data_IF_604462242308
#
_entry.id   IF_604462242308
#
_cell.length_a   1.000
_cell.length_b   1.000
_cell.length_c   1.000
_cell.angle_alpha   90.00
_cell.angle_beta   90.00
_cell.angle_gamma   90.00
#
_symmetry.space_group_name_H-M   'P 1'
#
loop_
_entity.id
_entity.type
_entity.pdbx_description
1 polymer ?
#
# COMPACT_ATOMS: atom_id res chain seq x y z
N UNK A 1 -20.43 -18.11 -14.54
CA UNK A 1 -19.09 -17.07 -15.51
C UNK A 1 -19.12 -17.90 -16.78
N UNK A 2 -19.60 -16.93 -17.18
CA UNK A 2 -20.16 -17.39 -18.81
C UNK A 2 -19.98 -16.20 -19.72
N UNK A 3 -18.89 -15.97 -20.29
CA UNK A 3 -18.55 -15.38 -21.76
C UNK A 3 -18.29 -13.85 -21.38
N UNK A 4 -18.57 -13.60 -19.94
CA UNK A 4 -18.03 -12.01 -19.62
C UNK A 4 -16.88 -11.93 -19.45
N UNK A 5 -16.39 -10.81 -19.06
CA UNK A 5 -14.92 -10.36 -19.29
C UNK A 5 -14.15 -10.97 -18.06
N UNK A 6 -12.93 -11.08 -18.57
CA UNK A 6 -11.62 -11.52 -18.10
C UNK A 6 -11.57 -10.50 -17.10
N UNK A 7 -11.22 -11.21 -15.65
CA UNK A 7 -10.71 -10.87 -14.65
C UNK A 7 -8.93 -11.22 -14.73
N UNK A 8 -8.43 -10.56 -14.11
CA UNK A 8 -7.13 -10.50 -14.00
C UNK A 8 -6.95 -11.28 -12.44
N UNK A 9 -7.77 -11.06 -11.33
CA UNK A 9 -7.68 -11.98 -10.69
C UNK A 9 -9.07 -12.24 -10.19
N UNK A 10 -8.91 -13.86 -11.31
CA UNK A 10 -9.68 -15.02 -11.08
C UNK A 10 -9.72 -16.00 -9.76
N UNK A 11 -10.64 -17.05 -9.55
CA UNK A 11 -10.52 -17.82 -8.73
C UNK A 11 -9.60 -18.75 -8.53
N UNK A 12 -9.23 -19.24 -9.93
CA UNK A 12 -7.53 -19.71 -10.28
C UNK A 12 -6.22 -18.94 -9.45
N UNK A 13 -6.34 -18.27 -9.83
CA UNK A 13 -5.48 -16.80 -9.34
C UNK A 13 -5.40 -16.81 -8.10
N UNK A 14 -6.30 -16.67 -7.23
CA UNK A 14 -6.55 -15.59 -6.07
C UNK A 14 -6.67 -17.63 -5.02
N UNK A 15 -6.96 -18.45 -5.64
CA UNK A 15 -6.52 -19.94 -4.71
C UNK A 15 -4.94 -19.98 -4.94
N UNK A 16 -4.62 -20.49 -6.20
CA UNK A 16 -3.08 -20.20 -5.99
C UNK A 16 -2.29 -19.17 -5.10
N UNK A 17 -2.26 -17.95 -5.14
CA UNK A 17 -1.97 -17.09 -4.48
C UNK A 17 -1.80 -17.63 -3.06
N UNK A 18 -3.21 -18.01 -2.40
CA UNK A 18 -3.25 -17.78 -0.74
C UNK A 18 -2.58 -19.35 -0.82
N UNK A 19 -2.91 -20.54 -1.67
CA UNK A 19 -1.61 -21.68 -1.36
C UNK A 19 0.14 -21.11 -1.21
N UNK A 20 0.58 -20.61 -2.14
CA UNK A 20 1.34 -20.32 -2.14
C UNK A 20 2.05 -19.39 -1.00
N UNK A 21 1.16 -18.43 -0.42
CA UNK A 21 1.66 -17.81 0.51
C UNK A 21 1.07 -18.77 1.86
N UNK A 22 0.91 -19.54 2.33
CA UNK A 22 0.32 -20.41 2.81
C UNK A 22 1.11 -21.63 3.28
N UNK A 23 1.98 -22.34 2.66
CA UNK A 23 3.06 -23.29 2.33
C UNK A 23 4.14 -22.45 2.27
N UNK A 24 4.71 -21.74 1.50
CA UNK A 24 5.86 -20.76 1.72
C UNK A 24 6.78 -21.82 0.43
N UNK A 25 6.03 -22.61 -0.24
CA UNK A 25 7.08 -23.54 -0.92
C UNK A 25 7.42 -23.08 -2.78
N UNK A 26 8.44 -22.80 -2.62
CA UNK A 26 8.66 -22.16 -4.41
C UNK A 26 7.90 -22.95 -5.51
N UNK A 27 7.67 -24.18 -5.52
CA UNK A 27 7.01 -24.75 -6.53
C UNK A 27 5.61 -24.50 -6.36
N UNK A 28 4.63 -24.05 -5.32
CA UNK A 28 3.23 -23.40 -5.51
C UNK A 28 3.42 -21.73 -5.93
N UNK A 29 4.71 -21.20 -5.62
CA UNK A 29 5.07 -20.09 -6.48
C UNK A 29 4.76 -19.77 -7.79
N UNK A 30 5.29 -20.97 -8.24
CA UNK A 30 5.53 -20.96 -9.56
C UNK A 30 4.13 -21.34 -10.43
N UNK A 31 3.36 -22.07 -9.87
CA UNK A 31 1.70 -22.38 -10.38
C UNK A 31 1.34 -21.38 -10.03
N UNK A 32 1.09 -20.21 -9.24
CA UNK A 32 0.80 -18.63 -9.25
C UNK A 32 1.37 -18.04 -10.48
N UNK A 33 2.61 -17.97 -10.65
CA UNK A 33 3.49 -17.06 -11.19
C UNK A 33 3.04 -17.48 -13.03
N UNK A 34 3.24 -18.77 -13.20
CA UNK A 34 2.25 -19.23 -14.09
C UNK A 34 0.72 -18.82 -14.70
N UNK A 35 -0.09 -19.20 -13.96
CA UNK A 35 -0.96 -18.37 -13.99
C UNK A 35 -1.70 -16.80 -14.60
N UNK A 36 -0.36 -15.83 -13.67
CA UNK A 36 -0.47 -14.93 -13.85
C UNK A 36 0.30 -14.11 -15.35
N UNK A 37 1.44 -14.84 -15.43
CA UNK A 37 2.48 -14.76 -16.93
C UNK A 37 2.12 -15.32 -17.85
N UNK A 38 1.02 -16.31 -17.96
CA UNK A 38 0.41 -16.71 -19.24
C UNK A 38 -0.87 -16.78 -19.78
N UNK A 39 -1.53 -15.69 -18.81
CA UNK A 39 -2.82 -15.03 -19.27
C UNK A 39 -2.58 -14.19 -20.13
N UNK A 40 -4.16 -14.51 -21.04
CA UNK A 40 -4.44 -13.66 -22.42
C UNK A 40 -4.45 -12.19 -21.32
N UNK A 41 -3.33 -10.99 -22.42
CA UNK A 41 -2.82 -9.82 -22.56
C UNK A 41 -4.29 -8.76 -21.57
N UNK A 42 -4.17 -7.97 -20.70
CA UNK A 42 -5.24 -7.35 -20.33
C UNK A 42 -5.28 -5.76 -19.93
N UNK A 43 -3.45 -5.73 -19.79
CA UNK A 43 -3.04 -4.30 -20.37
C UNK A 43 -2.14 -4.31 -21.25
N UNK A 44 -2.12 -2.67 -21.69
CA UNK A 44 -0.74 -2.21 -22.66
C UNK A 44 0.69 -2.82 -22.29
N UNK A 45 0.69 -2.93 -21.31
CA UNK A 45 2.36 -3.40 -20.12
C UNK A 45 2.25 -5.13 -20.76
N UNK A 46 1.51 -5.85 -20.77
CA UNK A 46 1.45 -6.75 -21.24
C UNK A 46 1.73 -7.21 -23.03
N UNK A 47 1.52 -6.62 -23.73
CA UNK A 47 1.69 -6.23 -24.88
C UNK A 47 3.50 -5.92 -25.16
N UNK A 48 4.30 -5.48 -23.80
CA UNK A 48 5.54 -4.95 -24.40
C UNK A 48 6.53 -6.22 -23.68
N UNK A 49 7.45 -6.11 -24.46
CA UNK A 49 8.92 -6.83 -23.91
C UNK A 49 10.05 -6.31 -23.71
N UNK A 50 11.22 -7.04 -22.99
CA UNK A 50 12.06 -6.65 -22.73
C UNK A 50 12.84 -6.60 -23.74
N UNK A 51 13.46 -5.49 -24.66
CA UNK A 51 14.81 -5.41 -25.66
C UNK A 51 15.79 -6.55 -25.27
N UNK A 52 16.15 -7.40 -26.30
CA UNK A 52 17.43 -8.32 -25.96
C UNK A 52 18.37 -8.17 -26.73
N UNK A 53 18.49 -7.32 -26.85
CA UNK A 53 20.02 -6.49 -27.31
C UNK A 53 20.86 -5.74 -26.48
N UNK A 54 21.11 -6.68 -25.39
CA UNK A 54 22.44 -6.27 -24.45
C UNK A 54 23.36 -7.06 -24.19
N UNK A 55 24.58 -6.37 -24.32
CA UNK A 55 25.90 -6.98 -24.06
C UNK A 55 26.07 -7.33 -23.03
N UNK A 56 26.50 -8.77 -22.28
CA UNK A 56 26.23 -9.60 -21.16
C UNK A 56 27.20 -8.76 -20.57
N UNK A 57 26.79 -8.86 -18.82
CA UNK A 57 27.76 -7.98 -18.10
C UNK A 57 27.98 -9.24 -16.84
N UNK A 58 29.30 -9.00 -16.72
CA UNK A 58 29.51 -9.97 -15.24
C UNK A 58 28.34 -9.90 -14.17
N UNK A 59 27.87 -10.93 -13.80
CA UNK A 59 26.94 -11.04 -12.52
C UNK A 59 27.71 -10.01 -11.29
N UNK A 60 28.64 -9.96 -10.91
CA UNK A 60 29.60 -9.14 -10.04
C UNK A 60 29.08 -7.67 -10.37
N UNK A 61 28.92 -7.41 -11.70
CA UNK A 61 28.54 -5.69 -11.64
C UNK A 61 27.11 -5.70 -12.26
N UNK A 62 26.48 -6.66 -11.85
CA UNK A 62 24.66 -6.48 -11.31
C UNK A 62 24.95 -5.85 -10.16
N UNK A 63 23.53 -4.82 -9.81
CA UNK A 63 22.93 -4.21 -8.19
C UNK A 63 22.54 -5.36 -7.67
N UNK A 64 22.93 -5.66 -6.83
CA UNK A 64 21.74 -6.79 -5.78
C UNK A 64 20.67 -6.48 -5.16
N UNK A 65 19.95 -7.08 -5.49
CA UNK A 65 18.86 -6.99 -5.19
C UNK A 65 17.96 -6.25 -3.41
N UNK A 66 19.25 -6.70 -3.19
CA UNK A 66 18.96 -5.97 -1.72
C UNK A 66 19.15 -4.10 -1.76
N UNK A 67 20.01 -3.87 -2.59
CA UNK A 67 19.96 -2.30 -3.38
C UNK A 67 19.14 -1.72 -3.53
N UNK A 68 17.67 -2.49 -4.11
CA UNK A 68 17.17 -1.60 -4.93
C UNK A 68 15.81 -1.77 -4.14
N UNK A 69 15.85 -2.00 -2.53
CA UNK A 69 14.60 -2.33 -1.20
C UNK A 69 14.06 -0.95 -0.94
N UNK A 70 15.35 -0.20 -0.57
CA UNK A 70 15.69 1.44 -0.38
C UNK A 70 14.61 2.20 -1.65
N UNK A 71 14.77 1.84 -2.56
CA UNK A 71 13.65 2.58 -3.56
C UNK A 71 12.62 2.19 -3.61
N UNK A 72 11.84 1.39 -3.07
CA UNK A 72 10.35 1.04 -2.97
C UNK A 72 9.90 1.47 -1.45
N UNK A 73 8.30 2.00 -1.84
CA UNK A 73 7.55 2.33 -1.03
C UNK A 73 6.02 1.90 -1.54
N UNK A 74 5.58 1.44 -0.48
CA UNK A 74 4.07 1.16 -0.19
C UNK A 74 3.32 2.29 -1.09
N UNK A 75 1.94 1.56 -1.36
CA UNK A 75 0.70 2.95 -1.77
C UNK A 75 0.51 3.50 -0.47
N UNK A 76 -0.19 4.66 -0.51
CA UNK A 76 -0.85 5.33 0.70
C UNK A 76 -2.12 4.78 1.04
N UNK A 77 -1.87 3.79 2.08
CA UNK A 77 -3.29 3.12 2.53
C UNK A 77 -3.72 3.31 3.68
N UNK A 78 -4.65 4.35 4.00
CA UNK A 78 -5.43 4.62 5.19
C UNK A 78 -5.66 2.97 6.36
N UNK A 79 -5.41 3.42 7.48
CA UNK A 79 -6.39 2.73 8.51
C UNK A 79 -7.67 3.32 8.36
N UNK A 80 -8.73 2.14 8.24
CA UNK A 80 -10.00 2.44 8.51
C UNK A 80 -10.24 1.49 6.15
N UNK A 81 -9.11 2.14 5.75
CA UNK A 81 -9.61 0.99 4.38
C UNK A 81 -8.32 -0.35 4.68
N UNK A 82 -7.77 -0.38 5.46
CA UNK A 82 -7.06 -1.77 6.04
C UNK A 82 -7.78 -2.33 7.63
N UNK A 83 -7.35 -3.08 7.90
CA UNK A 83 -7.24 -3.43 9.47
C UNK A 83 -6.49 -2.80 10.18
N UNK A 84 -6.01 -2.86 11.11
CA UNK A 84 -4.98 -2.74 11.96
C UNK A 84 -3.87 -3.52 11.80
N UNK A 85 -3.97 -4.91 11.48
CA UNK A 85 -2.84 -6.18 11.39
C UNK A 85 -2.13 -5.49 9.81
N UNK A 86 -3.11 -5.64 9.03
CA UNK A 86 -2.91 -5.71 7.35
C UNK A 86 -1.99 -4.07 7.53
N UNK A 87 -2.31 -2.80 7.85
CA UNK A 87 -1.78 -1.86 8.20
C UNK A 87 -0.03 -1.77 8.63
N UNK A 88 -0.02 -2.70 10.04
CA UNK A 88 1.15 -3.11 10.53
C UNK A 88 1.93 -4.12 9.97
N UNK A 89 1.42 -5.09 9.24
CA UNK A 89 2.18 -6.13 8.29
C UNK A 89 2.87 -4.77 7.81
N UNK A 90 2.22 -4.06 6.17
CA UNK A 90 2.52 -3.47 5.61
C UNK A 90 4.02 -2.68 5.97
N UNK A 91 4.03 -2.58 7.23
CA UNK A 91 4.59 -1.36 8.11
C UNK A 91 6.39 -2.11 8.16
N UNK A 92 5.87 -3.32 8.83
CA UNK A 92 6.74 -4.54 9.52
C UNK A 92 7.67 -5.14 8.42
N UNK A 93 6.67 -5.10 7.02
CA UNK A 93 7.84 -5.95 5.76
C UNK A 93 8.45 -4.98 5.58
N UNK A 94 8.27 -3.72 5.54
CA UNK A 94 9.03 -2.38 4.25
C UNK A 94 10.38 -2.23 5.32
N UNK A 95 9.84 -2.01 6.47
CA UNK A 95 10.95 -1.77 7.82
C UNK A 95 11.88 -3.11 7.48
N UNK A 96 11.55 -4.35 7.38
CA UNK A 96 12.59 -5.50 7.67
C UNK A 96 13.38 -5.71 5.96
N UNK A 97 12.73 -5.13 5.20
CA UNK A 97 13.66 -4.85 3.39
C UNK A 97 13.76 -3.61 3.82
N UNK A 98 14.32 -2.85 4.70
CA UNK A 98 14.76 -1.47 4.36
C UNK A 98 14.24 -0.97 3.30
N UNK A 99 13.13 -0.72 3.04
CA UNK A 99 12.14 0.36 2.48
C UNK A 99 10.93 1.12 3.47
N UNK A 100 9.93 1.53 2.60
CA UNK A 100 8.94 2.07 3.26
C UNK A 100 8.01 2.33 3.06
N UNK A 101 6.85 2.36 4.12
CA UNK A 101 5.75 1.97 3.97
C UNK A 101 4.49 3.65 4.21
N UNK A 102 4.27 3.47 3.03
CA UNK A 102 3.32 5.12 3.95
C UNK A 102 1.71 4.74 4.96
N UNK A 103 2.01 5.64 5.48
CA UNK A 103 0.53 5.75 6.44
C UNK A 103 -0.83 6.02 5.70
N UNK A 104 -0.45 6.01 4.53
CA UNK A 104 -1.77 7.06 4.38
C UNK A 104 -2.24 8.10 5.17
N UNK A 105 -3.55 8.70 5.14
CA UNK A 105 -3.84 10.16 6.14
C UNK A 105 -3.75 9.99 6.96
N UNK A 106 -2.93 10.34 8.09
CA UNK A 106 -3.60 10.12 9.31
C UNK A 106 -3.55 8.75 9.98
N UNK A 107 -4.19 8.52 11.36
CA UNK A 107 -5.01 7.19 11.98
C UNK A 107 -3.73 6.45 12.29
N UNK A 108 -2.45 6.46 12.31
CA UNK A 108 -1.86 5.97 12.90
C UNK A 108 -1.63 5.92 14.39
N UNK A 109 -1.37 4.70 15.10
CA UNK A 109 -1.60 5.32 16.47
C UNK A 109 0.13 5.05 16.63
N UNK A 110 0.67 6.22 17.90
CA UNK A 110 1.59 6.66 18.78
C UNK A 110 1.95 5.60 19.19
N UNK A 111 1.92 4.61 19.50
CA UNK A 111 2.33 3.34 20.11
C UNK A 111 3.05 2.81 19.20
N UNK A 112 3.09 2.78 17.76
CA UNK A 112 3.80 2.41 16.85
C UNK A 112 5.01 3.42 16.33
N UNK A 113 5.16 4.40 16.70
CA UNK A 113 6.35 5.54 16.77
C UNK A 113 7.33 4.88 17.18
N UNK A 114 8.84 4.86 16.70
CA UNK A 114 9.84 4.58 17.39
C UNK A 114 9.78 3.21 17.52
N UNK A 115 9.06 2.13 16.72
CA UNK A 115 9.47 0.63 16.47
C UNK A 115 9.02 0.47 15.03
N UNK A 116 9.68 -1.15 14.88
CA UNK A 116 9.50 -1.54 13.67
C UNK A 116 8.18 -1.56 13.02
N UNK A 117 7.08 -1.30 12.93
CA UNK A 117 5.34 -1.10 13.03
C UNK A 117 5.35 0.57 12.58
N UNK A 118 6.19 1.37 12.79
CA UNK A 118 6.09 2.76 11.91
C UNK A 118 6.30 2.82 10.85
N UNK A 119 5.07 3.49 10.02
CA UNK A 119 5.29 4.09 8.84
C UNK A 119 6.45 5.04 8.29
N UNK A 120 7.20 5.22 7.89
CA UNK A 120 7.88 5.94 7.11
C UNK A 120 7.67 7.31 6.67
N UNK A 121 6.92 6.86 5.61
CA UNK A 121 6.08 8.12 4.50
C UNK A 121 4.84 8.35 5.24
N UNK A 122 4.50 9.27 6.24
CA UNK A 122 3.50 9.95 6.48
C UNK A 122 2.62 11.05 6.09
N UNK A 123 1.03 10.53 5.07
CA UNK A 123 0.74 11.43 4.25
C UNK A 123 -0.65 12.42 5.05
N UNK A 124 -0.40 13.78 4.41
CA UNK A 124 -0.78 15.06 5.00
C UNK A 124 -2.00 15.71 4.07
N UNK A 125 -2.95 15.97 4.20
CA UNK A 125 -3.68 16.17 3.08
C UNK A 125 -4.61 17.91 3.72
N UNK A 126 -4.77 17.60 5.43
CA UNK A 126 -5.49 18.54 6.03
C UNK A 126 -4.64 18.48 7.20
N UNK A 127 -4.71 19.27 8.50
CA UNK A 127 -4.44 19.76 9.77
C UNK A 127 -5.68 18.59 10.18
N UNK A 128 -6.27 17.82 9.88
CA UNK A 128 -6.97 17.08 10.77
C UNK A 128 -7.35 15.67 10.26
N UNK A 129 -8.15 15.28 10.58
CA UNK A 129 -8.28 13.37 10.02
C UNK A 129 -7.61 12.49 10.39
N UNK A 130 -6.92 12.87 12.02
CA UNK A 130 -6.27 12.07 12.78
C UNK A 130 -4.49 12.43 12.22
N UNK A 131 -4.26 13.50 11.81
CA UNK A 131 -2.52 14.32 11.34
C UNK A 131 -2.63 15.36 12.57
N UNK A 132 -1.41 14.68 13.48
CA UNK A 132 -1.30 15.86 14.73
C UNK A 132 0.06 16.25 14.37
N UNK A 133 0.51 17.06 14.62
CA UNK A 133 2.55 17.09 15.12
C UNK A 133 3.42 16.28 15.28
N UNK A 134 2.79 15.24 16.40
CA UNK A 134 3.31 14.18 17.36
C UNK A 134 3.55 13.58 15.65
N UNK A 135 2.38 12.77 14.75
CA UNK A 135 2.66 12.46 13.83
C UNK A 135 3.23 12.29 12.91
N UNK A 136 3.33 13.93 12.29
CA UNK A 136 4.31 14.71 11.37
C UNK A 136 5.93 14.65 11.71
N UNK A 137 6.08 14.45 12.86
CA UNK A 137 7.62 14.89 13.33
C UNK A 137 8.35 13.34 13.44
N UNK A 138 7.36 12.52 13.73
CA UNK A 138 7.96 10.99 13.56
C UNK A 138 7.53 10.17 11.63
N UNK A 139 7.53 10.90 11.20
CA UNK A 139 8.27 10.43 10.07
C UNK A 139 9.23 11.11 8.81
N UNK A 140 10.02 10.19 8.32
CA UNK A 140 11.38 10.01 7.58
C UNK A 140 11.17 10.79 6.11
N UNK A 141 9.63 10.81 5.80
CA UNK A 141 9.19 11.64 4.14
C UNK A 141 7.78 11.87 5.01
N UNK A 142 7.60 13.20 4.45
CA UNK A 142 6.10 13.70 4.30
C UNK A 142 5.50 13.68 3.35
N UNK A 143 4.16 13.21 2.95
CA UNK A 143 3.79 13.34 1.77
C UNK A 143 2.64 13.98 1.22
N UNK A 144 2.61 15.15 0.92
CA UNK A 144 1.57 16.22 0.66
C UNK A 144 0.15 15.67 -0.45
N UNK A 145 -0.93 15.09 0.35
CA UNK A 145 -1.74 14.58 -0.89
C UNK A 145 -2.84 15.99 -1.27
N UNK A 146 -2.55 16.20 -2.60
CA UNK A 146 -3.32 17.02 -3.14
C UNK A 146 -4.67 17.16 -3.30
N UNK A 147 -4.98 15.57 -3.72
CA UNK A 147 -5.83 15.03 -4.59
C UNK A 147 -6.04 13.51 -4.29
N UNK A 148 -7.75 13.68 -4.58
CA UNK A 148 -7.85 11.87 -4.25
C UNK A 148 -8.70 11.15 -5.72
N UNK A 149 -7.83 10.41 -6.59
CA UNK A 149 -8.87 10.01 -7.91
C UNK A 149 -9.91 11.15 -8.57
N UNK A 150 -11.06 10.26 -8.49
CA UNK A 150 -12.37 11.08 -9.56
C UNK A 150 -12.89 12.70 -8.28
N UNK A 151 -12.00 12.83 -7.56
CA UNK A 151 -12.61 13.68 -6.52
C UNK A 151 -11.98 14.61 -6.15
N UNK A 152 -11.63 15.70 -7.26
CA UNK A 152 -10.60 16.97 -7.35
C UNK A 152 -11.20 18.27 -6.52
N UNK A 153 -10.25 18.21 -5.24
CA UNK A 153 -10.65 19.38 -4.42
C UNK A 153 -11.00 18.93 -3.36
N UNK A 154 -11.39 17.79 -3.11
CA UNK A 154 -11.92 16.61 -2.12
C UNK A 154 -10.61 15.55 -1.28
N UNK A 155 -10.58 15.57 0.38
CA UNK A 155 -9.68 14.89 0.91
C UNK A 155 -10.27 13.20 0.87
N UNK A 156 -9.61 12.86 1.42
CA UNK A 156 -10.04 11.06 2.04
C UNK A 156 -11.14 11.08 2.67
N UNK A 157 -12.35 10.34 2.18
CA UNK A 157 -13.74 9.75 3.17
C UNK A 157 -13.69 8.31 3.89
N UNK A 158 -13.84 8.46 5.22
CA UNK A 158 -14.02 7.51 5.61
C UNK A 158 -15.79 7.51 6.17
N UNK A 159 -16.31 6.48 5.78
CA UNK A 159 -17.71 5.88 6.02
C UNK A 159 -18.08 5.63 7.32
N UNK A 160 -19.46 6.46 8.02
CA UNK A 160 -19.08 6.17 9.41
C UNK A 160 -19.10 5.08 9.92
N UNK A 161 -19.78 3.62 9.20
CA UNK A 161 -20.16 2.35 9.34
C UNK A 161 -18.64 1.88 9.73
N UNK A 162 -17.51 2.24 9.29
CA UNK A 162 -16.12 2.09 9.52
C UNK A 162 -15.42 2.47 10.71
N UNK A 163 -15.89 3.60 11.12
CA UNK A 163 -15.70 4.71 12.36
C UNK A 163 -15.54 4.13 13.85
N UNK A 164 -14.85 2.56 14.25
CA UNK A 164 -15.30 2.00 15.11
C UNK A 164 -14.87 2.87 16.29
N UNK A 165 -14.64 2.86 17.47
CA UNK A 165 -14.03 3.47 18.53
C UNK A 165 -12.60 3.57 18.58
N UNK A 166 -11.87 2.43 17.69
CA UNK A 166 -10.38 2.84 17.90
C UNK A 166 -10.40 3.81 17.21
N UNK A 167 -10.88 3.63 15.37
CA UNK A 167 -10.52 4.90 14.65
C UNK A 167 -10.88 6.10 15.09
N UNK A 168 -11.88 5.79 15.83
CA UNK A 168 -12.65 7.58 16.24
C UNK A 168 -11.80 8.00 17.20
N UNK A 169 -11.38 7.55 18.46
CA UNK A 169 -10.56 8.01 18.89
C UNK A 169 -8.78 8.30 17.97
N UNK A 170 -8.40 7.44 17.37
CA UNK A 170 -7.08 7.64 16.36
C UNK A 170 -7.18 8.74 15.24
N UNK A 171 -8.23 9.22 15.08
CA UNK A 171 -8.98 9.98 13.94
C UNK A 171 -9.38 11.39 15.04
N UNK A 172 -9.23 11.72 16.54
CA UNK A 172 -10.06 12.53 17.17
C UNK A 172 -11.46 13.28 16.35
N UNK A 173 -11.87 12.08 16.36
CA UNK A 173 -13.61 11.55 16.28
C UNK A 173 -14.75 11.03 16.65
N UNK A 174 -15.63 10.84 16.33
CA UNK A 174 -16.56 9.80 17.02
C UNK A 174 -17.35 8.74 16.25
N UNK A 175 -17.10 7.44 17.17
CA UNK A 175 -17.85 6.42 16.18
C UNK A 175 -19.04 6.46 15.48
N UNK A 176 -19.26 5.89 14.57
CA UNK A 176 -20.38 5.95 13.60
C UNK A 176 -20.69 7.16 12.57
N UNK A 177 -19.72 8.41 12.58
CA UNK A 177 -19.71 9.17 12.22
C UNK A 177 -19.30 9.40 11.29
N UNK A 178 -18.97 9.59 9.70
CA UNK A 178 -18.59 10.22 8.20
C UNK A 178 -17.56 10.86 8.56
N UNK A 179 -16.37 10.39 8.21
CA UNK A 179 -15.31 11.65 8.32
C UNK A 179 -14.82 11.97 6.88
N UNK A 180 -14.63 13.19 6.99
CA UNK A 180 -14.22 13.54 5.66
C UNK A 180 -13.08 14.59 5.75
N UNK A 181 -11.74 14.75 4.72
CA UNK A 181 -10.48 15.40 4.84
C UNK A 181 -10.64 16.76 3.85
N UNK A 182 -10.25 17.79 4.45
CA UNK A 182 -10.41 18.67 3.44
C UNK A 182 -9.55 18.58 2.32
N UNK A 183 -9.72 19.26 1.19
CA UNK A 183 -8.62 19.48 0.01
C UNK A 183 -7.28 20.06 1.26
N UNK A 184 -5.79 20.33 0.51
CA UNK A 184 -4.58 20.85 0.57
C UNK A 184 -4.90 22.66 0.54
N UNK A 185 -6.02 23.06 -0.46
CA UNK A 185 -6.00 24.29 -0.10
C UNK A 185 -6.05 25.47 1.13
N UNK A 186 -6.79 24.86 2.27
CA UNK A 186 -6.65 24.79 3.45
C UNK A 186 -5.06 24.22 4.46
N UNK A 187 -4.28 23.84 3.53
CA UNK A 187 -2.96 23.84 4.30
C UNK A 187 -2.12 24.88 5.08
#
# INVERSE_FOLDING_TARGET
ETDEEHHDYNPDVVKALQECVTTGEYDDYKKYAELVNNRQPSFIRDLLSLKKQFKKISLSNVESAQKFYHRFDTAGMSLGALSPEAHEALAIAMNTLGGRSNSGEGGEDKKRFNCNKTSKIKQVASGRFGVTPHYLVNAEVIQIKIAQGAKPGEGGQLPGDKVNNMIAELRFSVPGVTLISVSYTHL
#
